data_IF_510271114353
#
_entry.id   IF_510271114353
#
_cell.length_a   1.000
_cell.length_b   1.000
_cell.length_c   1.000
_cell.angle_alpha   90.00
_cell.angle_beta   90.00
_cell.angle_gamma   90.00
#
_symmetry.space_group_name_H-M   'P 1'
#
loop_
_entity.id
_entity.type
_entity.pdbx_description
1 polymer ?
#
# COMPACT_ATOMS: atom_id res chain seq x y z
N UNK A 1 9.19 0.73 -11.81
CA UNK A 1 10.29 0.03 -12.19
C UNK A 1 9.96 -0.95 -12.84
N UNK A 2 10.83 -1.64 -13.67
CA UNK A 2 10.42 -3.10 -14.48
C UNK A 2 11.18 -4.11 -13.44
N UNK A 3 10.75 -5.53 -13.43
CA UNK A 3 11.07 -6.30 -12.99
C UNK A 3 12.24 -6.90 -12.91
N UNK A 4 13.26 -6.74 -12.43
CA UNK A 4 14.79 -7.49 -12.30
C UNK A 4 14.69 -8.94 -11.95
N UNK A 5 15.53 -9.56 -12.92
CA UNK A 5 16.02 -11.12 -12.49
C UNK A 5 17.28 -11.45 -13.11
N UNK A 6 18.08 -11.48 -11.95
CA UNK A 6 19.59 -11.92 -11.89
C UNK A 6 20.32 -12.37 -10.68
N UNK A 7 21.52 -13.10 -10.92
CA UNK A 7 22.20 -13.45 -9.80
C UNK A 7 22.30 -12.22 -8.64
N UNK A 8 21.91 -12.56 -7.47
CA UNK A 8 22.15 -11.26 -6.30
C UNK A 8 23.50 -12.10 -5.73
N UNK A 9 24.63 -11.16 -6.50
CA UNK A 9 26.09 -10.95 -5.64
C UNK A 9 26.63 -10.04 -4.74
N UNK A 10 25.50 -8.88 -4.65
CA UNK A 10 26.03 -8.15 -3.50
C UNK A 10 25.03 -7.74 -2.54
N UNK A 11 25.13 -7.24 -1.67
CA UNK A 11 24.56 -6.34 -0.40
C UNK A 11 25.61 -5.47 0.13
N UNK A 12 25.35 -4.25 -0.18
CA UNK A 12 25.81 -3.35 0.97
C UNK A 12 24.95 -2.50 2.04
N UNK A 13 25.15 -1.61 2.79
CA UNK A 13 24.48 -1.24 3.64
C UNK A 13 22.93 -0.50 3.34
N UNK A 14 22.98 0.30 1.54
CA UNK A 14 22.35 1.11 1.23
C UNK A 14 21.96 0.56 0.00
N UNK A 15 22.38 -0.05 -0.58
CA UNK A 15 22.29 -1.03 -2.08
C UNK A 15 22.64 -2.29 -2.13
N UNK A 16 21.77 -3.19 -3.10
CA UNK A 16 21.92 -4.43 -3.23
C UNK A 16 22.33 -4.33 -4.79
N UNK A 17 23.11 -5.74 -5.85
CA UNK A 17 23.14 -5.55 -6.87
C UNK A 17 23.14 -7.30 -7.79
N UNK A 18 22.76 -7.02 -8.32
CA UNK A 18 22.09 -8.15 -9.30
C UNK A 18 22.71 -8.11 -10.66
N UNK A 19 23.66 -9.58 -10.77
CA UNK A 19 23.77 -9.91 -12.27
C UNK A 19 23.34 -10.59 -13.27
N UNK A 20 22.78 -9.74 -14.41
CA UNK A 20 21.83 -10.04 -15.53
C UNK A 20 22.65 -10.67 -16.74
N UNK A 21 23.09 -11.70 -16.50
CA UNK A 21 23.72 -12.82 -17.51
C UNK A 21 25.50 -12.61 -17.25
N UNK A 22 26.02 -12.28 -17.99
CA UNK A 22 27.28 -12.13 -17.85
C UNK A 22 28.13 -10.87 -17.50
N UNK A 23 28.04 -9.87 -18.20
CA UNK A 23 28.39 -8.43 -17.96
C UNK A 23 27.59 -6.84 -17.68
N UNK A 24 26.48 -7.61 -17.48
CA UNK A 24 25.62 -6.62 -17.26
C UNK A 24 25.26 -7.17 -15.48
N UNK A 25 25.48 -5.63 -14.75
CA UNK A 25 25.10 -5.43 -13.60
C UNK A 25 23.73 -4.31 -13.34
N UNK A 26 22.74 -4.81 -12.01
CA UNK A 26 22.00 -3.54 -12.10
C UNK A 26 21.73 -3.86 -10.36
N UNK A 27 22.15 -2.33 -10.17
CA UNK A 27 21.75 -1.92 -8.66
C UNK A 27 20.50 -0.84 -8.43
N UNK A 28 20.48 -1.79 -7.37
CA UNK A 28 18.91 -1.45 -6.52
C UNK A 28 19.16 -1.09 -5.16
N UNK A 29 18.37 -0.59 -4.70
CA UNK A 29 18.13 0.28 -3.26
C UNK A 29 17.78 -0.91 -2.36
N UNK A 30 18.74 -1.04 -1.44
CA UNK A 30 18.90 -2.33 -0.29
C UNK A 30 17.32 -2.32 0.57
N UNK A 31 16.46 -0.93 0.83
CA UNK A 31 15.17 -1.10 0.91
C UNK A 31 14.35 -2.02 0.90
N UNK A 32 14.46 -2.03 -0.68
CA UNK A 32 13.81 -3.08 -1.43
C UNK A 32 13.66 -5.18 -1.11
N UNK A 33 14.76 -4.79 -0.10
CA UNK A 33 14.52 -6.18 0.39
C UNK A 33 13.75 -6.62 1.44
N UNK A 34 12.80 -5.39 2.23
CA UNK A 34 12.03 -5.31 3.17
C UNK A 34 13.11 -5.76 4.23
N UNK A 35 12.85 -6.64 5.48
CA UNK A 35 13.24 -7.63 6.47
C UNK A 35 14.41 -8.33 6.32
N UNK A 36 14.09 -9.07 5.04
CA UNK A 36 14.97 -11.02 4.79
C UNK A 36 15.57 -10.60 3.32
N UNK A 37 16.63 -10.52 3.35
CA UNK A 37 17.45 -10.60 2.23
C UNK A 37 17.97 -11.85 1.79
N UNK A 38 17.41 -12.08 0.42
CA UNK A 38 17.89 -13.47 0.04
C UNK A 38 19.17 -13.87 0.03
N UNK A 39 19.55 -14.83 -0.03
CA UNK A 39 20.72 -16.00 0.18
C UNK A 39 21.91 -14.93 -0.90
N UNK A 40 23.22 -14.94 -0.60
CA UNK A 40 24.19 -14.25 -1.67
C UNK A 40 24.11 -15.48 -2.84
N UNK A 41 24.07 -15.10 -3.71
CA UNK A 41 24.77 -15.87 -5.48
C UNK A 41 23.55 -16.75 -5.40
N UNK A 42 22.15 -16.50 -5.02
CA UNK A 42 20.98 -16.84 -5.22
C UNK A 42 20.30 -16.25 -6.73
N UNK A 43 19.86 -16.81 -7.31
CA UNK A 43 19.20 -16.13 -8.59
C UNK A 43 17.66 -15.97 -8.09
N UNK A 44 17.31 -14.64 -8.28
CA UNK A 44 16.56 -13.68 -7.71
C UNK A 44 15.34 -13.36 -8.82
N UNK A 45 14.39 -13.20 -8.70
CA UNK A 45 13.35 -12.04 -9.27
C UNK A 45 12.52 -11.17 -8.37
N UNK A 46 12.86 -9.94 -7.91
CA UNK A 46 12.57 -9.10 -7.86
C UNK A 46 11.47 -7.69 -8.24
N UNK A 47 10.30 -7.66 -7.97
CA UNK A 47 9.12 -7.50 -8.44
C UNK A 47 9.29 -5.98 -7.67
N UNK A 48 9.20 -4.95 -8.45
CA UNK A 48 9.04 -3.36 -7.18
C UNK A 48 7.60 -3.19 -6.62
N UNK A 49 7.74 -2.83 -5.90
CA UNK A 49 6.30 -2.30 -5.49
C UNK A 49 5.06 -1.36 -6.92
N UNK A 50 4.45 -2.28 -6.45
CA UNK A 50 3.03 -1.49 -7.84
C UNK A 50 1.56 -1.67 -6.87
N UNK A 51 1.71 -0.10 -7.21
CA UNK A 51 -0.15 -0.02 -6.64
C UNK A 51 -1.26 -0.68 -6.53
N UNK A 52 -1.79 -1.24 -5.72
CA UNK A 52 -3.10 -1.58 -6.02
C UNK A 52 -4.56 -1.08 -5.40
N UNK A 53 -5.29 -1.92 -6.10
CA UNK A 53 -6.79 -1.21 -5.41
C UNK A 53 -7.34 -2.08 -4.24
N UNK A 54 -8.60 -1.94 -3.93
CA UNK A 54 -9.20 -2.72 -2.92
C UNK A 54 -9.13 -4.21 -3.34
N UNK A 55 -9.23 -4.47 -4.61
CA UNK A 55 -9.47 -6.02 -4.70
C UNK A 55 -8.16 -6.41 -5.37
N UNK A 56 -7.25 -6.18 -5.29
CA UNK A 56 -5.84 -6.11 -5.31
C UNK A 56 -5.27 -6.23 -6.75
N UNK A 57 -5.63 -5.31 -7.84
CA UNK A 57 -5.74 -5.43 -9.23
C UNK A 57 -4.11 -4.32 -9.15
N UNK A 58 -3.75 -4.20 -10.06
CA UNK A 58 -3.08 -3.04 -10.06
C UNK A 58 -3.56 -1.73 -10.46
N UNK A 59 -3.16 -0.55 -10.14
CA UNK A 59 -3.72 0.25 -11.12
C UNK A 59 -2.86 0.81 -11.90
N UNK A 60 -1.61 0.35 -12.41
CA UNK A 60 -1.12 0.72 -13.65
C UNK A 60 -1.34 -0.61 -14.78
N UNK A 61 -2.26 -1.61 -14.91
CA UNK A 61 -2.37 -2.59 -15.45
C UNK A 61 -3.72 -2.06 -15.91
N UNK A 62 -3.71 -1.11 -16.98
CA UNK A 62 -4.72 -0.43 -17.54
C UNK A 62 -4.23 -1.57 -19.20
N UNK A 63 -5.63 -2.06 -19.61
CA UNK A 63 -5.62 -2.45 -20.72
C UNK A 63 -5.21 -1.32 -22.04
N UNK A 64 -4.24 -1.41 -22.71
CA UNK A 64 -4.13 -0.72 -23.94
C UNK A 64 -5.03 -0.43 -24.75
N UNK A 65 -5.77 0.28 -24.84
CA UNK A 65 -6.79 0.63 -25.69
C UNK A 65 -5.81 0.96 -27.26
N UNK A 66 -6.20 0.09 -28.17
CA UNK A 66 -5.31 -0.02 -28.84
C UNK A 66 -6.41 0.87 -29.97
N UNK A 67 -6.14 1.85 -30.08
CA UNK A 67 -6.90 2.94 -30.85
C UNK A 67 -5.46 3.90 -31.74
N UNK A 68 -5.83 3.27 -32.97
CA UNK A 68 -5.05 3.54 -33.83
C UNK A 68 -4.12 3.51 -33.93
N UNK A 69 -2.28 2.90 -33.44
CA UNK A 69 -1.34 2.73 -33.91
C UNK A 69 -0.66 3.03 -32.47
N UNK A 70 -1.15 4.05 -31.46
CA UNK A 70 -0.89 5.53 -31.04
C UNK A 70 -0.99 4.38 -29.01
N UNK A 71 0.16 3.96 -28.83
CA UNK A 71 0.16 3.09 -27.47
C UNK A 71 0.12 4.58 -26.43
N UNK A 72 -1.43 4.69 -25.99
CA UNK A 72 -1.16 5.82 -25.03
C UNK A 72 -0.96 4.93 -23.65
N UNK A 73 -0.35 5.59 -23.09
CA UNK A 73 -0.13 5.23 -21.46
C UNK A 73 -0.79 5.88 -20.74
N UNK A 74 -2.01 5.00 -20.18
CA UNK A 74 -2.79 5.44 -19.61
C UNK A 74 -2.74 5.77 -18.01
N UNK A 75 -2.66 6.62 -17.73
CA UNK A 75 -1.83 7.22 -16.05
C UNK A 75 -2.78 6.00 -15.03
N UNK A 76 -1.87 6.33 -14.20
CA UNK A 76 -2.54 5.50 -12.95
C UNK A 76 -4.12 5.68 -12.53
N UNK A 77 -4.21 4.71 -12.12
CA UNK A 77 -5.93 4.82 -11.66
C UNK A 77 -5.83 4.99 -10.79
N UNK A 78 -6.92 5.74 -10.30
CA UNK A 78 -7.45 6.11 -8.74
C UNK A 78 -7.66 5.20 -7.63
N UNK A 79 -7.01 4.90 -6.57
CA UNK A 79 -7.71 3.87 -5.58
C UNK A 79 -8.59 4.65 -5.15
N UNK A 80 -10.01 3.65 -4.50
CA UNK A 80 -11.66 4.68 -4.17
C UNK A 80 -11.82 3.75 -3.03
N UNK A 81 -12.37 3.71 -2.39
CA UNK A 81 -12.84 2.69 -1.65
C UNK A 81 -14.27 2.23 -2.16
N UNK A 82 -14.01 0.92 -1.88
CA UNK A 82 -15.09 0.42 -2.66
C UNK A 82 -16.45 -0.20 -1.97
N UNK A 83 -17.50 0.99 -1.83
CA UNK A 83 -17.98 1.61 -1.47
C UNK A 83 -19.57 2.48 -2.00
N UNK A 84 -20.75 2.39 -2.01
CA UNK A 84 -21.65 3.28 -2.63
C UNK A 84 -22.64 4.16 -1.75
N UNK A 85 -21.56 4.97 -1.30
CA UNK A 85 -22.27 6.16 -0.58
C UNK A 85 -23.70 7.12 -1.09
N UNK A 86 -24.50 7.17 -0.24
CA UNK A 86 -25.68 7.49 -0.49
C UNK A 86 -25.82 8.98 -0.19
N UNK A 87 -25.53 9.36 0.76
CA UNK A 87 -25.11 10.97 1.32
C UNK A 87 -24.19 11.28 0.78
N UNK A 88 -24.14 12.98 0.58
CA UNK A 88 -23.23 13.33 0.00
C UNK A 88 -21.86 13.59 0.86
N UNK A 89 -22.09 13.50 1.97
CA UNK A 89 -21.08 13.98 3.38
C UNK A 89 -20.22 12.61 3.29
N UNK A 90 -20.85 11.25 2.85
CA UNK A 90 -19.86 9.89 2.92
C UNK A 90 -19.75 10.00 1.68
N UNK A 91 -19.90 10.29 0.68
CA UNK A 91 -19.45 10.75 -1.15
C UNK A 91 -18.15 11.58 -1.20
N UNK A 92 -18.23 12.55 -0.27
CA UNK A 92 -16.83 13.82 -0.02
C UNK A 92 -15.82 12.88 0.62
N UNK A 93 -16.11 11.93 1.87
CA UNK A 93 -15.46 11.10 2.87
C UNK A 93 -14.37 10.34 1.89
N UNK A 94 -15.08 9.68 0.60
CA UNK A 94 -14.49 8.53 0.08
C UNK A 94 -13.32 9.58 -1.09
N UNK A 95 -14.17 10.27 -1.39
CA UNK A 95 -13.43 10.88 -2.40
C UNK A 95 -11.69 11.99 -1.98
N UNK A 96 -12.09 11.93 -0.50
CA UNK A 96 -10.66 12.68 0.10
C UNK A 96 -10.32 11.92 0.72
N UNK A 97 -10.76 10.67 0.82
CA UNK A 97 -9.78 9.45 1.47
C UNK A 97 -8.85 9.26 0.00
N UNK A 98 -9.54 9.12 -1.44
CA UNK A 98 -9.00 8.63 -2.34
C UNK A 98 -8.18 9.70 -3.36
N UNK A 99 -7.63 11.17 -2.88
CA UNK A 99 -7.16 12.60 -3.13
C UNK A 99 -6.37 12.64 -2.25
N UNK A 100 -6.37 12.88 -1.13
CA UNK A 100 -5.67 12.63 0.53
C UNK A 100 -4.27 11.99 0.14
N UNK A 101 -3.06 13.15 -0.25
CA UNK A 101 -1.72 12.42 -0.36
C UNK A 101 -1.53 11.81 1.12
N UNK A 102 -0.57 10.57 0.96
CA UNK A 102 -0.51 10.15 2.66
C UNK A 102 1.00 10.71 2.56
N UNK A 103 1.64 11.14 4.41
CA UNK A 103 3.04 11.95 4.67
C UNK A 103 4.14 11.35 3.34
N UNK A 104 4.20 10.38 2.96
CA UNK A 104 5.21 9.98 1.94
C UNK A 104 5.12 10.76 0.50
N UNK A 105 4.03 11.38 0.34
CA UNK A 105 3.42 11.79 -1.22
C UNK A 105 3.62 11.02 -2.39
N UNK A 106 3.64 9.79 -2.21
CA UNK A 106 3.98 8.78 -3.55
C UNK A 106 2.60 8.30 -3.45
N UNK A 107 2.29 8.13 -2.23
CA UNK A 107 0.82 6.83 -1.96
C UNK A 107 -0.51 8.42 -2.05
N UNK A 108 -1.82 7.89 -2.02
CA UNK A 108 -2.57 8.68 -1.29
C UNK A 108 -3.34 7.76 0.25
N UNK A 109 -4.27 8.13 0.80
CA UNK A 109 -4.59 7.64 2.00
C UNK A 109 -5.29 5.78 1.61
N UNK A 110 -5.83 6.12 0.22
CA UNK A 110 -6.66 5.15 0.11
C UNK A 110 -5.37 4.00 -0.40
N UNK A 111 -4.51 4.16 -1.07
CA UNK A 111 -3.24 3.33 -1.53
C UNK A 111 -2.57 2.80 0.15
N UNK A 112 -2.69 3.59 1.14
CA UNK A 112 -2.03 3.29 2.14
C UNK A 112 -2.80 2.52 2.86
N UNK A 113 -3.90 2.22 3.22
CA UNK A 113 -4.82 1.59 3.25
C UNK A 113 -5.08 0.32 2.55
N UNK A 114 -4.49 0.07 1.69
CA UNK A 114 -4.49 -0.77 0.75
C UNK A 114 -3.02 -1.32 1.36
N UNK A 115 -2.23 -1.40 1.55
CA UNK A 115 -0.97 -1.45 1.59
C UNK A 115 -0.90 -2.42 3.40
N UNK A 116 -1.48 -1.91 3.89
CA UNK A 116 -2.04 -2.24 5.08
C UNK A 116 -2.72 -3.05 5.42
N UNK A 117 -3.14 -3.66 4.17
CA UNK A 117 -4.11 -5.13 4.34
C UNK A 117 -5.68 -4.88 4.14
N UNK A 118 -6.22 -3.98 3.79
CA UNK A 118 -7.43 -3.44 3.73
C UNK A 118 -7.97 -4.17 2.30
N UNK A 119 -9.15 -4.71 2.36
CA UNK A 119 -9.46 -4.84 0.93
C UNK A 119 -11.18 -4.94 1.25
N UNK A 120 -11.74 -4.66 -0.19
CA UNK A 120 -12.91 -4.73 -0.38
C UNK A 120 -13.65 -4.93 0.50
N UNK A 121 -14.20 -6.57 1.43
CA UNK A 121 -14.86 -6.98 2.33
C UNK A 121 -14.64 -6.89 3.43
N UNK A 122 -13.79 -5.63 3.82
CA UNK A 122 -13.28 -5.11 4.86
C UNK A 122 -13.58 -4.03 5.18
N UNK A 123 -14.28 -2.94 4.07
CA UNK A 123 -14.53 -1.58 3.98
C UNK A 123 -16.43 -1.41 3.91
N UNK A 124 -16.41 -0.75 5.08
CA UNK A 124 -18.30 -0.40 5.33
C UNK A 124 -18.33 0.77 5.88
N UNK A 125 -19.66 1.10 5.57
CA UNK A 125 -20.16 2.83 5.93
C UNK A 125 -21.30 2.21 7.36
N UNK A 126 -21.40 3.52 7.97
CA UNK A 126 -21.77 3.69 8.50
C UNK A 126 -22.87 5.45 8.63
N UNK A 127 -24.24 5.31 8.59
CA UNK A 127 -24.53 7.28 8.42
C UNK A 127 -25.65 7.19 9.99
N UNK A 128 -25.74 8.10 10.54
CA UNK A 128 -26.13 8.57 11.80
C UNK A 128 -26.70 10.19 11.65
N UNK A 129 -27.30 10.34 10.37
CA UNK A 129 -28.16 11.79 10.26
C UNK A 129 -28.69 12.67 11.63
N UNK A 130 -29.39 11.96 12.65
CA UNK A 130 -29.77 12.27 13.67
C UNK A 130 -28.78 13.06 14.75
N UNK A 131 -27.45 12.16 14.40
CA UNK A 131 -26.37 12.59 15.13
C UNK A 131 -25.36 13.19 14.70
N UNK A 132 -25.41 13.47 13.18
CA UNK A 132 -24.70 14.00 12.19
C UNK A 132 -23.28 12.95 11.99
N UNK A 133 -23.55 12.13 11.87
CA UNK A 133 -22.20 11.30 12.38
C UNK A 133 -22.25 10.31 10.65
N UNK A 134 -21.44 10.80 10.19
CA UNK A 134 -20.96 10.07 9.02
C UNK A 134 -19.67 9.01 9.09
N UNK A 135 -19.58 7.98 8.42
CA UNK A 135 -18.17 7.26 8.85
C UNK A 135 -18.04 5.92 8.49
N UNK A 136 -16.54 5.83 7.79
CA UNK A 136 -16.20 4.96 7.14
C UNK A 136 -15.15 3.65 7.64
N UNK A 137 -15.37 2.95 7.74
CA UNK A 137 -14.67 1.80 8.26
C UNK A 137 -13.73 0.65 7.58
N UNK A 138 -12.58 0.49 7.86
CA UNK A 138 -11.64 -0.53 7.06
C UNK A 138 -10.54 -1.36 8.23
N UNK A 139 -11.04 -2.68 7.94
CA UNK A 139 -10.65 -4.00 8.56
C UNK A 139 -9.06 -3.83 7.94
N UNK A 140 -7.83 -3.63 8.87
CA UNK A 140 -6.46 -3.42 8.27
C UNK A 140 -5.97 -4.58 9.16
N UNK A 141 -4.51 -4.99 8.50
CA UNK A 141 -3.85 -6.17 8.96
C UNK A 141 -2.51 -5.60 8.56
N UNK A 142 -1.80 -4.63 9.01
CA UNK A 142 -0.73 -4.29 8.95
C UNK A 142 0.88 -4.88 10.06
N UNK A 143 1.94 -5.03 9.83
CA UNK A 143 2.79 -4.81 10.68
C UNK A 143 2.70 -4.55 12.04
N UNK A 144 1.85 -2.89 11.92
CA UNK A 144 1.92 -2.13 13.35
C UNK A 144 0.20 -2.15 13.52
N UNK A 145 -0.86 -2.27 13.08
CA UNK A 145 -1.62 -2.26 13.35
C UNK A 145 -2.97 -3.53 12.72
N UNK A 146 -3.48 -4.22 14.11
CA UNK A 146 -4.64 -5.40 13.43
C UNK A 146 -5.63 -5.19 13.85
N UNK A 147 -6.78 -4.50 13.46
CA UNK A 147 -8.00 -4.20 13.53
C UNK A 147 -8.68 -3.38 12.52
N UNK A 148 -9.89 -2.82 13.25
CA UNK A 148 -10.87 -1.79 12.44
C UNK A 148 -10.12 -0.56 12.69
N UNK A 149 -9.87 0.35 11.40
CA UNK A 149 -10.19 1.97 11.72
C UNK A 149 -10.64 2.44 11.12
N UNK A 150 -11.83 3.32 11.68
CA UNK A 150 -12.75 3.92 11.30
C UNK A 150 -12.40 5.39 11.21
N UNK A 151 -12.87 6.07 10.48
CA UNK A 151 -13.32 7.67 10.24
C UNK A 151 -14.50 7.83 10.79
N UNK A 152 -14.63 8.92 11.21
CA UNK A 152 -15.96 9.57 11.30
C UNK A 152 -16.19 11.34 10.86
N UNK A 153 -17.01 11.35 9.87
CA UNK A 153 -17.08 13.27 9.81
C UNK A 153 -18.35 13.87 10.82
N UNK A 154 -18.31 14.26 11.58
CA UNK A 154 -18.88 14.60 12.58
C UNK A 154 -19.12 16.34 12.07
N UNK A 155 -20.17 16.11 11.37
CA UNK A 155 -21.01 17.38 10.59
C UNK A 155 -21.30 18.62 11.56
N UNK A 156 -21.68 18.52 12.25
CA UNK A 156 -22.02 19.72 13.26
C UNK A 156 -21.09 20.31 13.94
N UNK A 157 -19.78 20.02 14.02
CA UNK A 157 -18.29 20.25 14.28
C UNK A 157 -17.52 20.56 13.24
N UNK A 158 -17.74 19.73 12.00
CA UNK A 158 -16.59 19.81 10.80
C UNK A 158 -15.46 19.71 11.10
N UNK A 159 -14.97 18.57 11.81
CA UNK A 159 -14.23 17.80 12.72
C UNK A 159 -14.32 16.07 12.10
N UNK A 160 -13.23 15.35 12.49
CA UNK A 160 -13.32 14.11 11.77
C UNK A 160 -12.90 13.40 13.42
N UNK A 161 -13.31 12.26 13.51
CA UNK A 161 -12.78 11.30 14.37
C UNK A 161 -12.14 10.44 13.94
N UNK A 162 -10.88 9.94 14.33
CA UNK A 162 -10.44 8.66 14.16
C UNK A 162 -10.52 7.53 15.38
N UNK A 163 -10.84 5.98 14.89
CA UNK A 163 -11.19 5.39 15.86
C UNK A 163 -10.05 4.15 15.81
N UNK A 164 -9.38 3.70 16.30
CA UNK A 164 -8.83 2.65 15.98
C UNK A 164 -8.97 1.23 17.20
N UNK A 165 -9.38 0.03 16.78
CA UNK A 165 -10.27 -0.73 17.36
C UNK A 165 -9.33 -2.33 17.22
N UNK A 166 -8.57 -2.87 18.21
CA UNK A 166 -7.87 -3.72 17.97
C UNK A 166 -8.80 -4.87 18.82
N UNK A 167 -8.58 -6.02 18.33
CA UNK A 167 -9.27 -7.53 18.74
C UNK A 167 -8.73 -7.04 20.13
N UNK A 168 -9.78 -7.66 21.27
CA UNK A 168 -9.75 -7.47 22.97
C UNK A 168 -8.98 -6.58 23.61
N UNK A 169 -8.84 -5.31 22.76
CA UNK A 169 -8.16 -4.18 23.21
C UNK A 169 -9.17 -2.77 23.58
N UNK A 170 -8.88 -2.35 23.70
CA UNK A 170 -10.06 -0.75 24.34
C UNK A 170 -9.96 0.00 23.21
N UNK A 171 -10.50 0.52 22.55
CA UNK A 171 -10.40 1.61 21.53
C UNK A 171 -9.97 2.62 21.79
N UNK A 172 -9.01 2.92 21.05
CA UNK A 172 -8.26 4.28 20.93
C UNK A 172 -8.82 5.13 19.96
N UNK A 173 -9.38 6.45 20.58
CA UNK A 173 -10.30 7.43 20.23
C UNK A 173 -9.62 8.84 19.83
N UNK A 174 -9.17 9.41 18.97
CA UNK A 174 -8.75 10.45 18.44
C UNK A 174 -9.60 11.71 18.06
N UNK A 175 -10.32 12.64 19.19
CA UNK A 175 -11.66 13.41 18.74
C UNK A 175 -10.78 14.59 18.13
N UNK A 176 -11.30 15.68 17.50
CA UNK A 176 -11.33 16.47 17.10
C UNK A 176 -9.86 16.82 15.92
N UNK A 177 -10.25 15.86 15.42
CA UNK A 177 -8.92 16.12 13.85
C UNK A 177 -9.61 16.95 13.18
N UNK A 178 -8.02 17.60 12.78
CA UNK A 178 -8.81 18.68 11.42
C UNK A 178 -8.51 17.71 10.47
N UNK A 179 -8.82 18.09 9.11
CA UNK A 179 -8.69 17.81 7.65
C UNK A 179 -7.04 17.74 7.45
N UNK A 180 -6.40 18.76 8.06
CA UNK A 180 -4.97 19.10 7.14
C UNK A 180 -4.32 17.58 7.83
N UNK A 181 -4.75 17.41 9.48
CA UNK A 181 -4.17 16.07 10.31
C UNK A 181 -4.62 14.89 10.11
N UNK A 182 -5.52 14.49 9.09
CA UNK A 182 -6.23 13.40 9.14
C UNK A 182 -5.41 12.51 8.41
N UNK A 183 -4.32 12.34 7.29
CA UNK A 183 -3.44 11.59 6.59
C UNK A 183 -2.55 11.80 7.23
N UNK A 184 -1.81 11.87 8.42
CA UNK A 184 -0.71 11.83 9.09
C UNK A 184 -1.63 11.23 10.07
N UNK A 185 -2.37 11.11 11.04
CA UNK A 185 -3.08 10.49 12.09
C UNK A 185 -3.05 9.27 11.44
N UNK A 186 -4.06 8.98 10.31
CA UNK A 186 -4.03 7.24 9.25
C UNK A 186 -2.65 6.62 9.24
N UNK A 187 -1.79 7.21 8.56
CA UNK A 187 -0.46 6.75 8.15
C UNK A 187 0.67 6.55 9.23
N UNK A 188 0.52 6.92 10.02
CA UNK A 188 1.31 6.88 11.82
C UNK A 188 0.53 6.00 12.21
N UNK A 189 -0.82 5.42 12.24
CA UNK A 189 -1.83 4.32 12.54
C UNK A 189 -1.38 2.84 11.91
N UNK A 190 -0.72 3.21 10.90
CA UNK A 190 -1.22 1.68 9.88
C UNK A 190 0.32 1.19 9.14
N UNK A 191 0.74 2.34 8.39
CA UNK A 191 1.74 2.16 8.09
C UNK A 191 3.10 2.06 8.37
N UNK A 192 3.57 0.41 7.96
CA UNK A 192 4.86 -0.57 8.54
C UNK A 192 5.78 0.00 7.46
N UNK A 193 5.95 0.43 6.65
CA UNK A 193 6.99 0.88 5.45
C UNK A 193 7.28 -0.55 4.39
N UNK A 194 6.31 -1.32 4.88
CA UNK A 194 6.34 -2.67 3.95
C UNK A 194 6.15 -2.86 2.36
N UNK A 195 5.72 -1.18 2.16
CA UNK A 195 4.67 -0.87 1.00
C UNK A 195 6.21 -0.98 -0.15
N UNK A 196 7.70 -0.10 0.53
CA UNK A 196 8.71 0.01 -0.10
C UNK A 196 9.60 -1.48 -0.51
N UNK A 197 9.01 -2.23 0.30
CA UNK A 197 9.61 -3.99 -0.16
C UNK A 197 9.34 -4.40 -1.57
N UNK A 198 10.15 -4.84 -1.89
CA UNK A 198 9.82 -5.80 -3.41
C UNK A 198 9.23 -7.03 -2.83
N UNK A 199 8.40 -7.58 -3.92
CA UNK A 199 8.02 -9.05 -4.07
C UNK A 199 9.71 -10.01 -4.70
N UNK A 200 10.11 -10.44 -3.54
CA UNK A 200 11.29 -11.21 -3.87
C UNK A 200 10.77 -12.64 -4.13
N UNK A 201 11.42 -12.76 -5.33
CA UNK A 201 11.07 -14.55 -5.47
C UNK A 201 12.23 -15.60 -5.82
N UNK A 202 13.08 -15.98 -4.54
CA UNK A 202 14.15 -16.97 -5.23
C UNK A 202 13.87 -18.29 -6.04
N UNK A 203 14.37 -18.21 -7.50
CA UNK A 203 14.33 -19.00 -8.40
C UNK A 203 15.42 -20.24 -8.44
N UNK A 204 16.60 -19.97 -7.63
CA UNK A 204 17.67 -20.78 -7.81
C UNK A 204 18.47 -20.23 -6.47
N UNK A 205 18.10 -21.41 -5.48
CA UNK A 205 19.02 -21.13 -4.12
C UNK A 205 20.81 -20.72 -4.32
N UNK A 206 21.03 -21.05 -5.74
CA UNK A 206 22.85 -21.40 -5.58
C UNK A 206 23.38 -21.96 -4.74
N UNK A 207 23.16 -23.24 -4.16
CA UNK A 207 23.67 -24.13 -3.80
C UNK A 207 24.83 -24.49 -4.98
N UNK A 208 25.84 -24.66 -4.70
CA UNK A 208 26.95 -24.63 -5.20
C UNK A 208 26.88 -26.74 -5.41
N UNK A 209 26.82 -27.14 -6.53
CA UNK A 209 27.31 -28.59 -6.23
C UNK A 209 28.94 -28.95 -6.16
N UNK A 210 28.77 -29.37 -4.87
CA UNK A 210 30.32 -29.61 -3.91
C UNK A 210 30.29 -31.09 -5.06
N UNK A 211 31.14 -30.65 -5.98
CA UNK A 211 31.97 -31.69 -6.70
C UNK A 211 33.03 -32.63 -5.40
N UNK A 212 32.44 -33.58 -5.63
CA UNK A 212 33.21 -34.60 -4.40
C UNK A 212 34.37 -34.78 -5.24
N UNK A 213 35.68 -34.52 -5.17
CA UNK A 213 36.82 -34.74 -5.15
C UNK A 213 37.01 -36.66 -4.90
#
# INVERSE_FOLDING_TARGET
>A
LPTLEGRFVHLGDSFGVLQEGTDRFTVFDSCMLGLTAPPLHSTIRLTPYRARDFDGVSLYELPVSERNGNSTLLGKRRCVPPVDPQSDFLKNLVEQLAHMPAPDRIRTIAESLVDAGSRRSGVSLQEDPAEGLYSITFTVNSGVFDGKLTISYLHGKDLYRVTLAEQDEKPVVIDDVYFDMLAEIIDNAIDDARWMAADITVLDSGESCTLAA
#
